data_IF_289840749974
#
_entry.id   IF_289840749974
#
_cell.length_a   1.000
_cell.length_b   1.000
_cell.length_c   1.000
_cell.angle_alpha   90.00
_cell.angle_beta   90.00
_cell.angle_gamma   90.00
#
_symmetry.space_group_name_H-M   'P 1'
#
loop_
_entity.id
_entity.type
_entity.pdbx_description
1 polymer ?
#
# COMPACT_ATOMS: atom_id res chain seq x y z
N UNK A 1 11.31 32.04 -8.73
CA UNK A 1 9.97 30.99 -8.08
C UNK A 1 10.06 31.88 -6.99
N UNK A 2 8.41 31.95 -5.96
CA UNK A 2 8.22 32.47 -4.91
C UNK A 2 8.92 31.51 -3.61
N UNK A 3 9.07 31.80 -2.55
CA UNK A 3 9.42 30.62 -1.26
C UNK A 3 8.17 30.15 -0.98
N UNK A 4 6.69 30.88 -1.59
CA UNK A 4 5.13 30.27 -0.79
C UNK A 4 4.58 29.69 -1.51
N UNK A 5 5.61 29.34 -3.46
CA UNK A 5 5.16 28.51 -4.72
C UNK A 5 6.34 27.80 -3.95
N UNK A 6 7.14 27.57 -3.46
CA UNK A 6 7.72 26.00 -3.36
C UNK A 6 7.28 25.17 -2.21
N UNK A 7 6.73 25.95 -1.04
CA UNK A 7 5.90 25.21 0.01
C UNK A 7 4.67 24.43 -0.63
N UNK A 8 3.81 25.25 -1.25
CA UNK A 8 2.64 25.08 -1.74
C UNK A 8 3.16 23.76 -2.95
N UNK A 9 4.06 23.54 -3.61
CA UNK A 9 4.71 22.30 -4.82
C UNK A 9 5.09 21.17 -3.68
N UNK A 10 5.82 21.15 -2.85
CA UNK A 10 6.31 20.22 -1.63
C UNK A 10 4.88 19.88 -0.75
N UNK A 11 4.05 20.95 -0.68
CA UNK A 11 2.72 19.90 -0.57
C UNK A 11 2.26 19.07 -1.04
N UNK A 12 1.92 19.21 -2.19
CA UNK A 12 1.39 18.89 -3.37
C UNK A 12 1.97 17.77 -3.56
N UNK A 13 3.04 17.26 -3.77
CA UNK A 13 3.90 16.07 -3.57
C UNK A 13 3.58 15.30 -2.37
N UNK A 14 3.67 15.66 -1.00
CA UNK A 14 3.24 14.94 -0.20
C UNK A 14 1.97 14.26 -0.48
N UNK A 15 1.06 15.30 -0.53
CA UNK A 15 -0.75 14.61 -0.99
C UNK A 15 -0.28 13.96 -1.83
N UNK A 16 0.12 13.95 -3.35
CA UNK A 16 -0.02 13.23 -4.51
C UNK A 16 0.98 11.62 -3.68
N UNK A 17 1.90 11.48 -3.03
CA UNK A 17 2.58 10.55 -2.35
C UNK A 17 1.81 9.32 -1.97
N UNK A 18 1.20 10.49 -0.80
CA UNK A 18 0.21 9.62 0.27
C UNK A 18 -0.82 8.69 -0.46
N UNK A 19 -1.84 9.35 -1.59
CA UNK A 19 -2.35 8.84 -2.32
C UNK A 19 -2.54 7.61 -3.26
N UNK A 20 -0.85 7.53 -3.96
CA UNK A 20 -0.16 6.64 -3.91
C UNK A 20 0.16 5.06 -3.27
N UNK A 21 0.52 5.75 -2.42
CA UNK A 21 0.61 4.64 -1.17
C UNK A 21 -0.80 3.76 -0.87
N UNK A 22 -1.85 4.97 -0.78
CA UNK A 22 -2.92 4.07 -0.50
C UNK A 22 -3.63 2.89 -1.86
N UNK A 23 -2.99 3.56 -3.01
CA UNK A 23 -3.35 3.04 -4.56
C UNK A 23 -2.54 1.81 -4.18
N UNK A 24 -1.44 1.71 -3.85
CA UNK A 24 -0.59 1.06 -3.79
C UNK A 24 -0.99 -0.75 -2.99
N UNK A 25 -1.45 -0.13 -1.66
CA UNK A 25 -2.37 -0.58 -0.79
C UNK A 25 -3.26 -1.66 -1.20
N UNK A 26 -4.25 -1.00 -1.47
CA UNK A 26 -5.38 -1.31 -2.66
C UNK A 26 -5.61 -2.44 -3.40
N UNK A 27 -4.26 -1.79 -4.11
CA UNK A 27 -3.73 -3.02 -5.21
C UNK A 27 -3.25 -4.54 -4.95
N UNK A 28 -2.38 -4.42 -3.97
CA UNK A 28 -1.93 -5.29 -3.30
C UNK A 28 -2.98 -6.39 -2.87
N UNK A 29 -4.02 -5.89 -2.09
CA UNK A 29 -5.04 -6.14 -1.23
C UNK A 29 -6.25 -6.86 -2.32
N UNK A 30 -5.99 -6.53 -3.48
CA UNK A 30 -7.04 -7.15 -4.77
C UNK A 30 -6.35 -8.19 -5.21
N UNK A 31 -5.09 -8.17 -5.26
CA UNK A 31 -4.33 -8.93 -6.05
C UNK A 31 -3.61 -10.47 -4.83
N UNK A 32 -4.02 -9.93 -3.75
CA UNK A 32 -3.80 -11.22 -2.72
C UNK A 32 -5.64 -11.89 -2.65
N UNK A 33 -6.89 -10.70 -2.58
CA UNK A 33 -8.13 -11.94 -2.70
C UNK A 33 -8.53 -12.21 -3.84
N UNK A 34 -7.45 -11.93 -5.26
CA UNK A 34 -7.99 -12.96 -6.72
C UNK A 34 -6.97 -13.78 -6.32
N UNK A 35 -6.09 -14.38 -5.66
CA UNK A 35 -5.67 -15.54 -5.36
C UNK A 35 -6.61 -16.41 -4.60
N UNK A 36 -7.12 -15.81 -3.71
CA UNK A 36 -8.23 -16.58 -2.87
C UNK A 36 -9.46 -16.97 -3.48
N UNK A 37 -9.54 -15.95 -4.14
CA UNK A 37 -10.82 -16.49 -5.19
C UNK A 37 -10.36 -17.98 -5.69
N UNK A 38 -9.39 -17.85 -6.89
CA UNK A 38 -8.63 -18.73 -7.82
C UNK A 38 -8.60 -20.20 -6.85
N UNK A 39 -7.73 -20.07 -5.64
CA UNK A 39 -7.53 -21.27 -5.00
C UNK A 39 -8.76 -22.00 -4.00
N UNK A 40 -10.06 -21.27 -3.70
CA UNK A 40 -11.26 -21.70 -3.61
C UNK A 40 -11.97 -22.53 -4.65
N UNK A 41 -12.34 -21.47 -6.28
CA UNK A 41 -12.43 -22.93 -7.18
C UNK A 41 -11.86 -23.78 -7.65
N UNK A 42 -10.43 -23.76 -6.92
CA UNK A 42 -9.62 -25.01 -7.76
C UNK A 42 -9.69 -26.05 -6.96
N UNK A 43 -10.32 -25.71 -5.46
CA UNK A 43 -10.57 -26.87 -4.30
C UNK A 43 -11.50 -28.06 -4.67
N UNK A 44 -12.58 -27.24 -5.40
CA UNK A 44 -13.81 -28.03 -5.66
C UNK A 44 -12.92 -28.47 -7.03
N UNK A 45 -12.58 -28.85 -7.57
CA UNK A 45 -11.99 -29.28 -8.43
C UNK A 45 -10.95 -31.03 -8.20
N UNK A 46 -10.88 -32.42 -9.11
CA UNK A 46 -10.19 -33.55 -8.77
C UNK A 46 -9.35 -33.55 -9.01
N UNK A 47 -8.57 -32.90 -9.80
CA UNK A 47 -7.23 -33.13 -10.12
C UNK A 47 -6.16 -32.26 -9.29
N UNK A 48 -6.92 -30.75 -8.43
CA UNK A 48 -6.02 -29.95 -8.23
C UNK A 48 -5.75 -30.27 -6.13
N UNK A 49 -6.81 -30.84 -5.77
CA UNK A 49 -6.92 -31.71 -4.35
C UNK A 49 -5.78 -31.75 -3.90
N UNK A 50 -5.25 -32.47 -4.45
CA UNK A 50 -3.09 -32.78 -3.68
C UNK A 50 -2.14 -31.18 -4.10
N UNK A 51 -2.38 -30.43 -4.82
CA UNK A 51 -1.35 -29.24 -4.91
C UNK A 51 -2.66 -28.39 -3.57
N UNK A 52 -3.66 -28.04 -3.83
CA UNK A 52 -3.97 -27.06 -2.39
C UNK A 52 -3.30 -26.81 -1.54
N UNK A 53 -3.07 -27.40 -0.71
CA UNK A 53 -2.37 -27.43 0.54
C UNK A 53 -1.08 -26.79 0.47
N UNK A 54 -0.22 -26.83 -0.99
CA UNK A 54 0.80 -26.01 -1.58
C UNK A 54 0.57 -24.56 -2.21
N UNK A 55 -0.77 -24.42 -2.36
CA UNK A 55 -1.85 -23.20 -2.78
C UNK A 55 -1.66 -22.37 -2.06
N UNK A 56 -2.32 -23.00 -0.97
CA UNK A 56 -2.68 -22.24 0.53
C UNK A 56 -1.74 -21.86 1.54
N UNK A 57 -0.39 -22.45 1.54
CA UNK A 57 1.00 -21.81 2.05
C UNK A 57 1.59 -21.11 1.37
N UNK A 58 1.71 -20.80 0.03
CA UNK A 58 1.97 -19.73 -0.78
C UNK A 58 1.63 -18.60 -0.31
N UNK A 59 -0.31 -18.47 -0.58
CA UNK A 59 -1.13 -17.16 -0.64
C UNK A 59 -0.19 -17.06 0.95
N UNK A 60 -0.67 -18.08 2.06
CA UNK A 60 -0.26 -17.06 3.37
C UNK A 60 0.80 -16.43 3.59
N UNK A 61 1.75 -17.19 3.08
CA UNK A 61 3.13 -16.47 2.99
C UNK A 61 3.31 -15.31 2.24
N UNK A 62 2.45 -15.59 1.02
CA UNK A 62 2.68 -13.90 0.29
C UNK A 62 1.67 -12.78 0.86
N UNK A 63 0.58 -13.54 1.84
CA UNK A 63 -0.09 -12.33 2.52
C UNK A 63 0.58 -11.78 3.49
N UNK A 64 1.64 -12.67 4.31
CA UNK A 64 2.63 -12.25 5.08
C UNK A 64 3.45 -11.32 4.87
N UNK A 65 4.32 -12.03 3.89
CA UNK A 65 4.78 -10.69 3.32
C UNK A 65 4.76 -9.29 2.98
N UNK A 66 3.33 -9.39 2.16
CA UNK A 66 2.75 -8.54 1.42
C UNK A 66 1.86 -7.51 2.65
N UNK A 67 1.78 -8.15 4.14
CA UNK A 67 1.43 -7.41 5.07
C UNK A 67 2.53 -6.03 5.38
N UNK A 68 3.54 -7.47 5.55
CA UNK A 68 5.06 -6.79 6.21
C UNK A 68 5.32 -5.22 5.25
N UNK A 69 5.61 -5.40 4.06
CA UNK A 69 5.82 -4.40 3.15
C UNK A 69 4.79 -3.61 3.58
N UNK A 70 3.97 -3.71 3.64
CA UNK A 70 2.35 -2.34 4.16
C UNK A 70 3.01 -1.66 5.09
N UNK A 71 3.34 -1.99 6.20
CA UNK A 71 4.10 -1.93 7.51
C UNK A 71 4.89 -1.21 7.32
N UNK A 72 5.77 -1.38 6.59
CA UNK A 72 7.04 -0.50 6.26
C UNK A 72 7.01 0.63 5.12
N UNK A 73 5.92 0.25 4.30
CA UNK A 73 5.90 1.53 3.49
C UNK A 73 4.98 2.35 4.57
N UNK A 74 3.92 2.07 5.32
CA UNK A 74 3.20 3.09 6.25
C UNK A 74 4.40 3.50 7.19
N UNK A 75 5.29 2.93 7.85
CA UNK A 75 6.11 3.39 8.94
C UNK A 75 7.28 4.68 8.72
N UNK A 76 7.96 3.82 7.43
CA UNK A 76 8.88 4.70 6.53
C UNK A 76 8.13 5.68 6.05
N UNK A 77 7.45 5.55 5.09
CA UNK A 77 6.78 6.46 4.07
C UNK A 77 5.62 7.62 4.36
N UNK A 78 4.88 6.96 4.77
CA UNK A 78 3.64 7.90 5.52
C UNK A 78 4.06 8.72 6.41
N UNK A 79 4.26 8.14 7.68
CA UNK A 79 4.72 8.89 8.97
C UNK A 79 5.33 9.60 8.79
N UNK A 80 6.58 9.82 7.71
CA UNK A 80 7.42 11.23 7.04
C UNK A 80 6.45 11.58 6.54
N UNK A 81 5.68 11.64 5.38
CA UNK A 81 4.74 12.16 4.63
C UNK A 81 3.89 13.25 5.30
N UNK A 82 3.44 12.79 6.04
CA UNK A 82 2.10 13.29 7.11
C UNK A 82 2.81 14.42 7.88
N UNK A 83 4.35 13.68 8.66
CA UNK A 83 4.62 15.14 9.29
C UNK A 83 5.73 16.45 8.30
N UNK A 84 5.91 16.03 7.41
CA UNK A 84 6.18 16.97 6.36
C UNK A 84 5.02 17.83 5.86
N UNK A 85 4.17 16.98 5.00
CA UNK A 85 2.56 17.62 5.26
C UNK A 85 2.07 18.85 6.26
N UNK A 86 1.79 18.65 7.33
CA UNK A 86 1.56 18.88 8.83
C UNK A 86 2.57 20.00 8.72
N UNK A 87 3.52 20.25 8.77
CA UNK A 87 4.81 21.17 8.90
C UNK A 87 4.60 22.10 7.60
N UNK A 88 4.32 22.01 6.25
CA UNK A 88 4.61 22.82 5.10
C UNK A 88 2.89 23.52 5.23
N UNK A 89 1.55 23.09 5.77
CA UNK A 89 0.81 23.71 6.31
C UNK A 89 0.71 24.66 7.16
N UNK A 90 1.27 24.54 8.40
CA UNK A 90 2.16 24.96 9.39
C UNK A 90 2.85 26.87 8.73
N UNK A 91 3.93 26.14 7.70
CA UNK A 91 4.81 27.62 7.36
C UNK A 91 3.54 28.12 6.55
N UNK A 92 2.87 27.14 5.76
CA UNK A 92 1.78 28.25 4.51
C UNK A 92 0.84 29.26 5.48
N UNK A 93 0.40 28.31 6.15
CA UNK A 93 -0.73 29.22 7.30
C UNK A 93 0.09 30.47 8.15
N UNK A 94 1.59 30.28 8.08
CA UNK A 94 2.27 31.62 8.53
C UNK A 94 2.64 32.54 7.97
N UNK A 95 2.31 32.64 6.33
CA UNK A 95 2.83 33.22 5.15
C UNK A 95 1.86 34.65 5.43
#
# INVERSE_FOLDING_TARGET
MSYKQTIQDQLAWCNTTRYRLDEFEHAIISVANGYDSITDELKNTNVFGEFIKQVEYRQEMFRGEMKKLLQQVYAENKAYIDKQSDRLQQELANF
#
